data_IF_023936184719
#
_entry.id   IF_023936184719
#
_cell.length_a   1.000
_cell.length_b   1.000
_cell.length_c   1.000
_cell.angle_alpha   90.00
_cell.angle_beta   90.00
_cell.angle_gamma   90.00
#
_symmetry.space_group_name_H-M   'P 1'
#
loop_
_entity.id
_entity.type
_entity.pdbx_description
1 polymer ?
#
# COMPACT_ATOMS: atom_id res chain seq x y z
N UNK A 1 -18.15 9.36 -0.68
CA UNK A 1 -16.77 9.89 -0.67
C UNK A 1 -16.88 10.94 0.90
N UNK A 2 -17.85 11.43 1.13
CA UNK A 2 -17.35 12.62 2.33
C UNK A 2 -16.95 12.09 3.71
N UNK A 3 -17.55 10.64 4.30
CA UNK A 3 -16.57 10.55 5.45
C UNK A 3 -15.01 10.28 5.47
N UNK A 4 -13.85 9.89 4.28
CA UNK A 4 -12.49 10.06 4.66
C UNK A 4 -12.06 11.63 4.62
N UNK A 5 -12.93 12.23 3.56
CA UNK A 5 -12.63 13.88 3.84
C UNK A 5 -12.63 14.33 5.18
N UNK A 6 -14.10 14.24 5.64
CA UNK A 6 -14.06 14.68 7.14
C UNK A 6 -13.30 14.36 8.26
N UNK A 7 -12.63 13.16 8.05
CA UNK A 7 -11.83 12.28 8.97
C UNK A 7 -10.13 13.12 8.87
N UNK A 8 -10.13 13.44 7.55
CA UNK A 8 -8.37 14.10 7.18
C UNK A 8 -8.92 15.53 7.51
N UNK A 9 -9.87 16.46 7.75
CA UNK A 9 -10.22 17.44 8.37
C UNK A 9 -10.01 17.44 9.69
N UNK A 10 -10.99 17.19 10.41
CA UNK A 10 -10.93 16.79 11.59
C UNK A 10 -9.27 16.31 12.50
N UNK A 11 -8.96 15.28 11.64
CA UNK A 11 -6.93 14.98 11.98
C UNK A 11 -6.32 16.31 11.82
N UNK A 12 -6.44 16.92 10.46
CA UNK A 12 -5.65 17.98 10.18
C UNK A 12 -6.01 19.47 11.23
N UNK A 13 -7.35 19.62 11.75
CA UNK A 13 -7.85 20.47 13.02
C UNK A 13 -6.86 20.47 13.72
N UNK A 14 -7.16 19.03 14.24
CA UNK A 14 -6.53 18.47 15.55
C UNK A 14 -4.81 18.95 15.97
N UNK A 15 -4.23 18.58 14.91
CA UNK A 15 -3.17 18.72 14.36
C UNK A 15 -2.37 19.83 14.75
N UNK A 16 -3.46 21.08 13.95
CA UNK A 16 -3.17 22.55 14.08
C UNK A 16 -3.21 22.92 15.81
N UNK A 17 -4.38 22.35 16.45
CA UNK A 17 -4.86 22.74 17.46
C UNK A 17 -3.41 22.22 18.87
N UNK A 18 -2.95 21.29 18.29
CA UNK A 18 -1.58 20.41 19.31
C UNK A 18 -0.18 21.51 18.78
N UNK A 19 -0.17 22.29 17.80
CA UNK A 19 0.91 22.93 17.54
C UNK A 19 1.55 24.24 18.89
N UNK A 20 0.18 24.87 19.57
CA UNK A 20 0.16 25.88 20.68
C UNK A 20 0.65 24.95 21.66
N UNK A 21 -0.07 23.85 22.00
CA UNK A 21 0.56 23.28 23.88
C UNK A 21 2.22 22.89 23.36
N UNK A 22 2.37 22.20 22.15
CA UNK A 22 3.92 21.71 22.24
C UNK A 22 5.06 22.50 21.98
N UNK A 23 4.38 24.01 21.20
CA UNK A 23 5.99 25.20 21.40
C UNK A 23 5.40 25.78 22.54
N UNK A 24 4.46 26.14 23.44
CA UNK A 24 4.19 26.34 25.02
C UNK A 24 5.31 25.29 25.73
N UNK A 25 5.39 24.34 25.76
CA UNK A 25 6.65 23.03 26.66
C UNK A 25 7.90 23.29 25.81
N UNK A 26 7.83 23.53 24.43
CA UNK A 26 9.56 23.86 23.88
C UNK A 26 10.09 24.86 23.82
N UNK A 27 9.14 26.17 24.14
CA UNK A 27 9.25 27.28 24.84
C UNK A 27 10.03 27.43 26.69
N UNK A 28 9.51 26.55 27.57
CA UNK A 28 9.32 26.55 28.59
C UNK A 28 10.91 25.55 28.37
N UNK A 29 11.23 24.76 27.88
CA UNK A 29 12.73 24.05 27.80
C UNK A 29 13.48 24.70 26.88
N UNK A 30 13.34 25.92 26.79
CA UNK A 30 14.69 26.68 25.58
C UNK A 30 14.35 26.50 24.25
N UNK A 31 13.72 25.40 23.75
CA UNK A 31 13.59 25.18 22.17
C UNK A 31 12.93 26.53 21.80
N UNK A 32 13.11 26.34 20.19
CA UNK A 32 12.72 26.59 19.33
C UNK A 32 11.64 26.69 18.70
N UNK A 33 10.88 27.70 18.06
CA UNK A 33 9.45 27.17 17.35
C UNK A 33 9.93 25.84 16.93
N UNK A 34 8.22 24.90 16.88
CA UNK A 34 8.32 24.00 15.74
C UNK A 34 7.20 23.63 15.75
N UNK A 35 7.16 23.55 14.04
CA UNK A 35 5.65 22.74 13.82
C UNK A 35 5.07 21.56 13.57
N UNK A 36 4.35 21.07 14.42
CA UNK A 36 3.66 19.53 14.15
C UNK A 36 3.24 19.26 12.86
N UNK A 37 2.55 19.85 12.30
CA UNK A 37 1.72 20.13 10.97
C UNK A 37 2.45 20.02 9.94
N UNK A 38 3.72 21.15 9.81
CA UNK A 38 4.53 21.01 8.75
C UNK A 38 5.73 19.57 8.91
N UNK A 39 6.08 19.18 9.85
CA UNK A 39 6.52 17.92 10.03
C UNK A 39 6.16 16.60 9.39
N UNK A 40 5.02 16.30 9.97
CA UNK A 40 4.12 15.35 9.16
C UNK A 40 3.29 15.51 8.21
N UNK A 41 3.08 17.08 7.47
CA UNK A 41 3.19 17.21 6.02
C UNK A 41 4.31 16.74 4.96
N UNK A 42 6.11 17.08 6.00
CA UNK A 42 6.79 16.71 5.28
C UNK A 42 7.10 15.15 5.11
N UNK A 43 7.12 14.47 6.13
CA UNK A 43 7.19 12.84 6.48
C UNK A 43 6.27 11.91 5.79
N UNK A 44 4.74 12.64 5.01
CA UNK A 44 3.81 12.40 4.19
C UNK A 44 4.84 12.23 2.84
N UNK A 45 5.11 13.56 2.55
CA UNK A 45 5.53 13.85 1.16
C UNK A 45 6.92 12.77 0.78
N UNK A 46 7.93 12.69 1.67
CA UNK A 46 8.74 12.33 1.46
C UNK A 46 8.31 10.62 1.21
N UNK A 47 7.49 9.80 2.23
CA UNK A 47 7.04 8.42 2.24
C UNK A 47 6.87 8.25 0.57
N UNK A 48 5.57 9.23 0.12
CA UNK A 48 4.95 9.17 -0.90
C UNK A 48 5.90 9.58 -2.27
N UNK A 49 7.10 10.33 -2.43
CA UNK A 49 8.12 10.21 -3.23
C UNK A 49 9.17 9.10 -3.37
N UNK A 50 9.47 8.64 -2.09
CA UNK A 50 9.84 7.27 -1.54
C UNK A 50 9.23 6.09 -2.75
N UNK A 51 8.15 5.90 -2.57
CA UNK A 51 7.18 5.00 -3.50
C UNK A 51 7.53 4.91 -4.37
N UNK A 52 7.15 6.31 -5.03
CA UNK A 52 7.42 7.13 -6.18
C UNK A 52 8.54 6.70 -7.47
N UNK A 53 9.66 7.03 -6.07
CA UNK A 53 10.63 6.63 -7.28
C UNK A 53 11.15 5.39 -7.22
N UNK A 54 10.88 4.47 -6.06
CA UNK A 54 11.07 2.68 -6.61
C UNK A 54 10.09 2.35 -7.45
N UNK A 55 9.06 2.51 -7.38
CA UNK A 55 8.06 2.26 -8.66
C UNK A 55 8.21 2.44 -9.83
N UNK A 56 8.89 3.53 -10.40
CA UNK A 56 9.53 4.26 -11.46
C UNK A 56 10.78 3.52 -11.84
N UNK A 57 11.85 3.17 -10.86
CA UNK A 57 12.84 2.71 -10.59
C UNK A 57 12.82 1.13 -11.39
N UNK A 58 12.02 0.56 -10.60
CA UNK A 58 11.71 -0.90 -10.80
C UNK A 58 10.66 -1.20 -12.39
N UNK A 59 10.07 0.05 -12.73
CA UNK A 59 9.39 -0.45 -14.21
C UNK A 59 10.60 0.14 -15.18
N UNK A 60 11.37 1.02 -14.58
CA UNK A 60 12.81 1.09 -15.65
C UNK A 60 13.59 0.19 -15.96
N UNK A 61 14.24 -0.77 -14.65
CA UNK A 61 14.68 -1.95 -14.87
C UNK A 61 13.84 -2.70 -15.86
N UNK A 62 12.49 -3.17 -15.40
CA UNK A 62 11.83 -4.10 -16.20
C UNK A 62 11.63 -3.50 -17.54
N UNK A 63 11.94 -2.61 -17.85
CA UNK A 63 11.93 -1.86 -19.53
C UNK A 63 13.70 -2.22 -20.24
N UNK A 64 14.24 -1.90 -19.44
CA UNK A 64 15.90 -2.03 -19.86
C UNK A 64 15.74 -4.20 -20.49
N UNK A 65 14.87 -4.60 -19.29
CA UNK A 65 15.28 -6.13 -19.62
C UNK A 65 14.21 -6.64 -20.89
N UNK A 66 13.43 -6.02 -20.87
CA UNK A 66 12.16 -6.35 -21.91
C UNK A 66 10.90 -6.65 -21.56
N UNK A 67 10.98 -6.49 -20.83
CA UNK A 67 9.84 -7.53 -19.67
C UNK A 67 8.12 -6.96 -19.72
N UNK A 68 7.56 -7.35 -19.75
CA UNK A 68 6.30 -7.04 -19.74
C UNK A 68 5.61 -6.08 -18.46
N UNK A 69 6.53 -6.60 -17.63
CA UNK A 69 6.30 -6.36 -16.15
C UNK A 69 6.98 -6.74 -14.85
N UNK A 70 6.70 -5.93 -13.64
CA UNK A 70 7.93 -6.69 -12.81
C UNK A 70 6.49 -6.47 -10.98
N UNK A 71 7.73 -7.86 -10.34
CA UNK A 71 6.53 -8.39 -9.85
C UNK A 71 8.11 -7.85 -8.32
N UNK A 72 7.65 -7.34 -7.57
CA UNK A 72 8.61 -7.12 -6.31
C UNK A 72 7.85 -6.68 -4.92
N UNK A 73 8.71 -6.72 -4.06
CA UNK A 73 8.06 -6.50 -2.49
C UNK A 73 9.21 -5.11 -2.17
N UNK A 74 9.49 -5.43 -0.76
CA UNK A 74 10.49 -4.54 -0.19
C UNK A 74 9.70 -3.29 0.64
N UNK A 75 8.77 -2.15 0.03
CA UNK A 75 7.81 -1.30 0.26
C UNK A 75 6.65 -1.33 1.08
N UNK A 76 6.58 -2.78 1.29
CA UNK A 76 5.53 -2.99 2.32
C UNK A 76 4.13 -2.45 2.13
N UNK A 77 3.94 -2.32 0.54
CA UNK A 77 2.67 -1.47 0.15
C UNK A 77 2.41 -2.25 -0.90
N UNK A 78 1.07 -3.15 -1.00
CA UNK A 78 0.59 -4.22 -1.82
C UNK A 78 -0.01 -3.29 -2.87
N UNK A 79 0.46 -3.80 -4.30
CA UNK A 79 -0.25 -2.98 -5.29
C UNK A 79 -0.44 -3.93 -6.42
N UNK A 80 -1.20 -3.64 -7.29
CA UNK A 80 -1.44 -4.09 -8.59
C UNK A 80 -1.78 -2.83 -9.65
N UNK A 81 -0.91 -2.14 -10.44
CA UNK A 81 -1.19 -1.23 -11.27
C UNK A 81 -0.39 -1.14 -12.56
N UNK A 82 -0.46 -0.21 -13.29
CA UNK A 82 -0.10 0.24 -14.82
C UNK A 82 1.11 1.28 -14.47
N UNK A 83 2.40 1.50 -15.16
CA UNK A 83 3.08 2.14 -14.17
C UNK A 83 3.91 2.77 -15.52
N UNK A 84 3.76 3.71 -15.91
CA UNK A 84 4.63 4.10 -17.40
C UNK A 84 4.02 3.12 -18.86
N UNK A 85 2.89 2.05 -18.55
CA UNK A 85 2.73 1.16 -19.66
C UNK A 85 2.96 -0.27 -18.78
N UNK A 86 4.18 -0.03 -17.98
CA UNK A 86 4.01 -1.98 -17.90
C UNK A 86 2.87 -2.01 -16.73
N UNK A 87 3.38 -3.24 -16.76
CA UNK A 87 2.28 -3.91 -15.57
C UNK A 87 3.84 -4.07 -14.14
N UNK A 88 2.82 -3.38 -12.88
CA UNK A 88 3.82 -3.66 -11.48
C UNK A 88 3.52 -3.94 -10.60
N UNK A 89 3.51 -4.92 -9.75
CA UNK A 89 2.97 -5.60 -9.10
C UNK A 89 4.00 -5.48 -7.84
N UNK A 90 3.27 -5.00 -6.56
CA UNK A 90 3.88 -4.96 -5.46
C UNK A 90 3.30 -6.42 -4.33
N UNK A 91 3.52 -7.29 -3.63
CA UNK A 91 3.14 -8.14 -3.39
C UNK A 91 2.90 -7.68 -1.76
N UNK A 92 3.38 -6.91 -1.19
CA UNK A 92 3.59 -6.07 0.31
C UNK A 92 4.24 -6.91 1.10
N UNK A 93 3.56 -7.53 2.08
CA UNK A 93 4.50 -7.81 3.18
C UNK A 93 3.21 -8.99 4.34
N UNK A 94 4.26 -10.38 4.71
CA UNK A 94 3.31 -11.15 5.35
C UNK A 94 3.26 -10.47 7.08
N UNK A 95 3.65 -9.47 7.35
CA UNK A 95 3.86 -9.22 8.71
C UNK A 95 2.90 -8.31 9.32
N UNK A 96 2.92 -6.76 8.61
CA UNK A 96 1.55 -5.99 8.94
C UNK A 96 0.52 -6.25 7.72
N UNK A 97 0.94 -5.87 6.77
CA UNK A 97 -0.22 -5.91 5.57
C UNK A 97 -1.04 -7.14 5.73
N UNK A 98 -0.34 -8.76 5.40
CA UNK A 98 -0.68 -9.97 5.34
C UNK A 98 -0.86 -10.29 3.98
N UNK A 99 -0.42 -9.79 3.41
CA UNK A 99 -0.90 -10.06 1.54
C UNK A 99 0.37 -10.85 0.55
N UNK A 100 -0.40 -11.51 -0.65
CA UNK A 100 0.05 -12.54 -0.37
C UNK A 100 -0.36 -11.98 -2.76
N UNK A 101 0.88 -12.14 -3.27
CA UNK A 101 0.42 -12.16 -4.93
C UNK A 101 0.13 -14.10 -5.33
N UNK A 102 -1.17 -14.11 -5.49
CA UNK A 102 -1.18 -15.64 -6.05
C UNK A 102 -1.49 -15.67 -7.80
N UNK A 103 -0.72 -16.48 -8.63
CA UNK A 103 -1.13 -17.13 -9.60
C UNK A 103 -1.81 -18.31 -9.97
N UNK A 104 -2.96 -17.83 -10.80
CA UNK A 104 -3.97 -18.62 -10.86
C UNK A 104 -3.49 -19.85 -12.06
N UNK A 105 -4.39 -20.83 -12.39
CA UNK A 105 -3.49 -21.54 -13.12
C UNK A 105 -3.98 -21.18 -14.81
N UNK A 106 -4.86 -20.54 -15.02
CA UNK A 106 -5.68 -19.48 -16.45
C UNK A 106 -4.07 -18.07 -16.42
N UNK A 107 -3.19 -18.04 -15.90
CA UNK A 107 -2.33 -16.71 -15.45
C UNK A 107 -2.72 -15.91 -14.73
N UNK A 108 -4.13 -15.54 -14.17
CA UNK A 108 -4.91 -14.44 -13.52
C UNK A 108 -4.01 -14.34 -12.28
N UNK A 109 -3.36 -13.08 -11.90
CA UNK A 109 -2.84 -12.74 -10.68
C UNK A 109 -3.50 -12.38 -9.94
N UNK A 110 -3.74 -12.67 -8.48
CA UNK A 110 -4.58 -12.03 -7.55
C UNK A 110 -3.76 -11.36 -6.33
N UNK A 111 -3.77 -10.05 -5.90
CA UNK A 111 -3.67 -9.98 -4.56
C UNK A 111 -4.75 -10.51 -3.24
N UNK A 112 -3.81 -10.96 -2.72
CA UNK A 112 -5.02 -11.57 -1.29
C UNK A 112 -4.81 -10.88 0.11
N UNK A 113 -5.48 -10.23 0.82
CA UNK A 113 -4.79 -10.23 1.86
C UNK A 113 -5.89 -11.31 3.14
N UNK A 114 -4.92 -11.45 4.14
CA UNK A 114 -5.31 -12.49 4.98
C UNK A 114 -5.31 -12.10 6.62
N UNK A 115 -6.52 -12.68 7.21
CA UNK A 115 -6.12 -12.69 8.53
C UNK A 115 -4.63 -13.21 9.06
N UNK A 116 -4.23 -12.72 10.63
CA UNK A 116 -3.14 -12.68 11.72
C UNK A 116 -3.40 -14.25 11.81
N UNK A 117 -4.65 -15.02 11.78
CA UNK A 117 -5.18 -16.80 11.95
C UNK A 117 -5.16 -17.10 10.64
N UNK A 118 -4.69 -16.85 9.63
CA UNK A 118 -4.33 -17.46 8.02
C UNK A 118 -5.72 -17.65 7.32
N UNK A 119 -6.86 -17.03 7.67
CA UNK A 119 -7.78 -16.63 6.71
C UNK A 119 -8.12 -15.81 5.98
N UNK A 120 -8.37 -15.76 4.75
CA UNK A 120 -8.96 -15.04 3.72
C UNK A 120 -9.29 -14.19 4.17
N UNK A 121 -9.10 -13.00 3.71
CA UNK A 121 -10.24 -11.48 4.12
C UNK A 121 -11.04 -11.41 3.05
N UNK A 122 -10.09 -10.66 1.91
CA UNK A 122 -10.52 -10.63 0.90
C UNK A 122 -9.65 -10.24 -0.33
N UNK A 123 -9.87 -10.48 -1.94
CA UNK A 123 -9.28 -9.66 -2.74
C UNK A 123 -9.24 -8.09 -2.90
N UNK A 124 -7.84 -7.93 -3.42
CA UNK A 124 -7.58 -6.73 -3.37
C UNK A 124 -7.56 -6.07 -4.28
N UNK A 125 -7.02 -7.26 -5.36
CA UNK A 125 -7.24 -6.58 -6.91
C UNK A 125 -6.93 -8.08 -7.62
N UNK A 126 -7.42 -8.04 -8.60
CA UNK A 126 -7.23 -9.35 -9.88
C UNK A 126 -6.78 -8.23 -11.18
N UNK A 127 -5.59 -8.76 -12.02
CA UNK A 127 -4.99 -8.90 -13.03
C UNK A 127 -4.97 -9.99 -14.12
N UNK A 128 -6.30 -9.76 -15.11
CA UNK A 128 -6.42 -10.64 -15.78
C UNK A 128 -4.88 -11.10 -16.87
N UNK A 129 -4.57 -12.26 -17.50
CA UNK A 129 -3.95 -12.52 -18.58
C UNK A 129 -3.88 -11.76 -19.59
N UNK A 130 -4.06 -10.77 -19.68
CA UNK A 130 -3.98 -9.64 -21.08
C UNK A 130 -4.47 -8.23 -20.35
N UNK A 131 -3.70 -8.00 -19.40
CA UNK A 131 -3.31 -6.57 -18.65
C UNK A 131 -4.79 -5.29 -18.18
N UNK A 132 -5.83 -6.25 -17.86
CA UNK A 132 -7.02 -5.53 -17.83
C UNK A 132 -7.45 -5.93 -16.08
N UNK A 133 -6.51 -4.27 -15.14
CA UNK A 133 -6.74 -4.63 -14.17
C UNK A 133 -8.00 -3.92 -13.59
N UNK A 134 -9.11 -4.86 -12.55
CA UNK A 134 -10.41 -4.20 -12.28
C UNK A 134 -10.42 -4.73 -10.72
N UNK A 135 -10.65 -3.37 -10.17
CA UNK A 135 -10.46 -3.11 -8.76
C UNK A 135 -11.67 -3.49 -8.11
N UNK A 136 -12.01 -4.71 -7.55
CA UNK A 136 -13.29 -5.32 -7.35
C UNK A 136 -13.23 -4.34 -5.59
N UNK A 137 -14.18 -3.49 -5.59
CA UNK A 137 -14.73 -3.03 -4.55
C UNK A 137 -16.00 -3.75 -3.85
N UNK A 138 -16.04 -4.19 -2.52
CA UNK A 138 -16.53 -4.85 -1.67
C UNK A 138 -17.57 -5.82 -2.18
N UNK A 139 -17.60 -7.13 -2.59
CA UNK A 139 -18.59 -7.65 -2.59
C UNK A 139 -18.26 -8.79 -1.33
N UNK A 140 -19.32 -8.79 -0.66
CA UNK A 140 -19.18 -9.97 0.36
C UNK A 140 -19.78 -10.92 0.00
N UNK A 141 -19.63 -12.34 -0.11
CA UNK A 141 -20.13 -13.23 0.63
C UNK A 141 -19.12 -14.20 0.27
N UNK A 142 -18.86 -15.40 1.41
CA UNK A 142 -17.92 -16.65 1.59
C UNK A 142 -17.76 -17.26 0.27
N UNK A 143 -16.47 -17.62 0.15
CA UNK A 143 -16.08 -18.95 -0.37
C UNK A 143 -15.15 -19.56 0.64
N UNK A 144 -15.57 -20.44 1.53
CA UNK A 144 -14.88 -21.76 2.28
C UNK A 144 -14.01 -22.81 1.49
N UNK A 145 -12.85 -22.46 0.89
CA UNK A 145 -11.99 -23.13 0.25
C UNK A 145 -10.51 -23.46 0.66
N UNK A 146 -10.60 -24.11 1.69
CA UNK A 146 -9.49 -24.61 2.22
C UNK A 146 -8.28 -24.87 1.15
N UNK A 147 -6.80 -24.25 0.94
CA UNK A 147 -5.90 -24.60 0.29
C UNK A 147 -5.32 -25.32 0.94
N UNK A 148 -4.63 -26.50 0.31
CA UNK A 148 -4.11 -27.93 0.95
C UNK A 148 -1.98 -27.32 1.75
N UNK A 149 -2.33 -27.39 2.29
CA UNK A 149 -1.16 -27.08 3.36
C UNK A 149 0.65 -27.64 2.49
N UNK A 150 0.25 -27.55 1.82
CA UNK A 150 1.62 -27.48 0.62
C UNK A 150 2.21 -26.83 0.17
N UNK A 151 1.59 -25.40 0.24
CA UNK A 151 2.29 -24.51 -0.32
C UNK A 151 3.30 -23.46 0.02
N UNK A 152 3.89 -24.38 0.83
CA UNK A 152 4.99 -23.64 2.03
C UNK A 152 6.25 -23.68 1.70
N UNK A 153 6.83 -22.99 0.66
CA UNK A 153 8.29 -23.43 0.49
C UNK A 153 9.22 -22.28 -0.34
N UNK A 154 9.48 -21.60 -0.69
CA UNK A 154 10.82 -20.88 -0.42
C UNK A 154 10.88 -19.85 0.17
#
# INVERSE_FOLDING_TARGET
MGWLAHVGDVGYTLLLQLNGPVNFFRRLFGHGHWSLSAYVKSSVKNVVNFIGCFEESMVHFASDADARGIICGHIHTAAIRKVKGLDYYNTGDWVESLTVLVEEENGTLKLLQFSPTGELIRTLAVCGALGSVTNEKKMGNSVTEAFPAEAVAV
#
